data_IF_523585165254
#
_entry.id   IF_523585165254
#
_cell.length_a   1.000
_cell.length_b   1.000
_cell.length_c   1.000
_cell.angle_alpha   90.00
_cell.angle_beta   90.00
_cell.angle_gamma   90.00
#
_symmetry.space_group_name_H-M   'P 1'
#
loop_
_entity.id
_entity.type
_entity.pdbx_description
1 polymer ?
#
# COMPACT_ATOMS: atom_id res chain seq x y z
N UNK A 1 3.24 -2.46 -0.96
CA UNK A 1 3.52 -3.98 -1.18
C UNK A 1 2.63 -3.99 -2.36
N UNK A 2 3.42 -5.03 -3.27
CA UNK A 2 2.85 -5.02 -4.83
C UNK A 2 2.97 -6.80 -5.03
N UNK A 3 1.79 -6.91 -5.82
CA UNK A 3 2.27 -8.40 -6.21
C UNK A 3 1.03 -8.81 -7.39
N UNK A 4 1.10 -9.34 -8.05
CA UNK A 4 0.77 -10.41 -9.14
C UNK A 4 -0.13 -11.37 -8.48
N UNK A 5 -1.35 -11.09 -9.61
CA UNK A 5 -2.74 -12.09 -9.17
C UNK A 5 -2.95 -13.21 -9.84
N UNK A 6 -3.03 -14.12 -9.21
CA UNK A 6 -2.95 -15.86 -9.16
C UNK A 6 -3.91 -15.70 -9.99
N UNK A 7 -4.57 -17.06 -10.80
CA UNK A 7 -5.50 -17.39 -11.45
C UNK A 7 -6.70 -17.47 -10.70
N UNK A 8 -7.09 -17.95 -9.58
CA UNK A 8 -8.07 -18.47 -8.84
C UNK A 8 -7.95 -17.11 -7.56
N UNK A 9 -7.32 -16.39 -7.43
CA UNK A 9 -7.31 -15.12 -6.33
C UNK A 9 -8.18 -14.17 -6.82
N UNK A 10 -9.20 -13.33 -5.65
CA UNK A 10 -9.37 -12.29 -5.71
C UNK A 10 -7.84 -11.27 -5.53
N UNK A 11 -8.62 -9.86 -5.93
CA UNK A 11 -7.76 -8.57 -5.57
C UNK A 11 -6.94 -8.64 -4.44
N UNK A 12 -8.29 -8.57 -3.55
CA UNK A 12 -8.42 -8.74 -1.83
C UNK A 12 -7.39 -9.96 -1.49
N UNK A 13 -7.94 -10.86 -1.56
CA UNK A 13 -6.64 -11.75 -1.89
C UNK A 13 -5.42 -11.98 -2.15
N UNK A 14 -5.14 -11.51 -2.72
CA UNK A 14 -3.64 -11.38 -3.37
C UNK A 14 -3.17 -10.24 -2.60
N UNK A 15 -3.87 -9.05 -1.99
CA UNK A 15 -3.16 -7.73 -1.65
C UNK A 15 -3.10 -8.47 0.66
N UNK A 16 -4.25 -8.90 0.80
CA UNK A 16 -3.53 -9.71 1.86
C UNK A 16 -2.42 -10.61 1.65
N UNK A 17 -2.43 -11.59 1.06
CA UNK A 17 -1.28 -12.33 1.04
C UNK A 17 -0.39 -11.83 1.04
N UNK A 18 0.34 -11.12 -0.21
CA UNK A 18 1.37 -10.47 -0.68
C UNK A 18 2.00 -9.44 0.78
N UNK A 19 1.09 -9.08 1.65
CA UNK A 19 1.47 -8.16 2.50
C UNK A 19 1.85 -9.16 3.83
N UNK A 20 1.08 -10.45 4.21
CA UNK A 20 1.62 -10.84 5.17
C UNK A 20 2.89 -11.90 4.69
N UNK A 21 3.62 -12.17 3.20
CA UNK A 21 4.79 -12.52 2.93
C UNK A 21 5.37 -11.69 3.18
N UNK A 22 5.52 -9.91 2.87
CA UNK A 22 6.52 -8.91 2.58
C UNK A 22 6.74 -8.86 3.58
N UNK A 23 6.10 -8.49 4.84
CA UNK A 23 5.98 -8.09 6.16
C UNK A 23 5.58 -8.53 7.03
N UNK A 24 5.11 -9.60 7.12
CA UNK A 24 4.89 -10.35 8.44
C UNK A 24 3.29 -10.15 8.73
N UNK A 25 2.66 -9.10 8.51
CA UNK A 25 1.56 -8.55 8.98
C UNK A 25 0.51 -9.05 8.50
N UNK A 26 -0.98 -9.27 9.30
CA UNK A 26 -2.34 -9.91 9.25
C UNK A 26 -2.66 -8.49 8.80
N UNK A 27 -3.20 -8.12 7.99
CA UNK A 27 -4.50 -7.52 7.55
C UNK A 27 -5.77 -7.80 8.13
N UNK A 28 -6.53 -6.70 8.79
CA UNK A 28 -7.47 -7.50 9.24
C UNK A 28 -8.98 -7.25 8.42
N UNK A 29 -9.22 -5.78 7.66
CA UNK A 29 -9.60 -5.41 6.61
C UNK A 29 -8.96 -4.49 5.58
N UNK A 30 -9.76 -4.91 4.38
CA UNK A 30 -8.91 -3.01 3.21
C UNK A 30 -10.10 -2.91 2.76
N UNK A 31 -10.21 -2.04 2.35
CA UNK A 31 -10.80 -0.57 1.73
C UNK A 31 -9.73 -0.47 0.24
N UNK A 32 -11.05 -0.76 -0.61
CA UNK A 32 -10.10 -0.36 -2.32
C UNK A 32 -10.38 1.07 -2.02
N UNK A 33 -9.45 1.98 -2.21
CA UNK A 33 -9.07 3.23 -3.10
C UNK A 33 -8.98 3.74 -4.23
N UNK A 34 -8.55 2.85 -5.13
CA UNK A 34 -8.54 3.53 -6.48
C UNK A 34 -7.93 2.61 -7.29
N UNK A 35 -8.53 1.84 -8.76
CA UNK A 35 -7.23 0.92 -10.16
C UNK A 35 -7.43 2.25 -10.64
N UNK A 36 -6.09 1.99 -11.32
CA UNK A 36 -5.54 2.89 -12.67
C UNK A 36 -4.20 2.45 -13.63
N UNK A 37 -4.22 3.34 -14.31
CA UNK A 37 -3.43 2.13 -15.61
C UNK A 37 -1.92 3.57 -15.42
N UNK A 38 -0.51 2.68 -14.76
CA UNK A 38 0.55 3.54 -14.67
C UNK A 38 1.10 3.81 -15.97
N UNK A 39 0.44 3.38 -16.59
CA UNK A 39 1.62 3.57 -18.25
C UNK A 39 0.41 3.09 -18.88
N UNK A 40 -0.52 4.57 -19.55
CA UNK A 40 -1.97 4.16 -20.51
C UNK A 40 -1.02 4.16 -21.67
N UNK A 41 0.07 4.47 -21.93
CA UNK A 41 0.49 4.70 -23.67
C UNK A 41 1.50 3.41 -23.92
N UNK A 42 1.65 2.74 -23.26
CA UNK A 42 2.19 1.69 -23.51
C UNK A 42 2.16 0.62 -23.05
N UNK A 43 1.53 0.44 -21.88
CA UNK A 43 1.09 -0.56 -21.35
C UNK A 43 -0.18 -0.60 -21.08
N UNK A 44 -0.83 -2.45 -20.71
CA UNK A 44 -2.26 -2.18 -20.24
C UNK A 44 -2.10 -2.62 -18.96
N UNK A 45 -0.71 -2.92 -18.44
CA UNK A 45 -0.65 -2.79 -16.61
C UNK A 45 -2.42 -1.97 -16.31
N UNK A 46 -2.88 -2.41 -15.12
CA UNK A 46 -3.29 -1.76 -14.14
C UNK A 46 -3.00 -2.05 -12.71
N UNK A 47 -3.23 -1.35 -12.22
CA UNK A 47 -3.43 -1.12 -10.71
C UNK A 47 -4.18 -0.87 -9.92
N UNK A 48 -4.55 -1.83 -9.21
CA UNK A 48 -5.94 -1.88 -7.93
C UNK A 48 -4.92 -1.39 -6.35
N UNK A 49 -5.10 -0.19 -5.59
CA UNK A 49 -4.88 0.23 -4.58
C UNK A 49 -5.39 -0.29 -3.38
N UNK A 50 -5.27 -0.55 -2.75
CA UNK A 50 -6.28 -0.54 -1.38
C UNK A 50 -5.33 0.00 0.20
N UNK A 51 -6.15 0.10 0.99
CA UNK A 51 -6.03 0.49 2.37
C UNK A 51 -6.22 -0.46 3.15
N UNK A 52 -5.20 -0.64 3.76
CA UNK A 52 -5.50 -2.09 5.32
C UNK A 52 -5.39 -1.81 6.60
N UNK A 53 -6.19 -2.32 7.21
CA UNK A 53 -6.02 -2.00 8.75
C UNK A 53 -5.33 -3.17 9.40
N UNK A 54 -4.55 -2.92 10.28
CA UNK A 54 -3.54 -3.96 10.98
C UNK A 54 -2.88 -3.02 12.10
N UNK A 55 -2.33 -4.21 13.17
CA UNK A 55 -1.96 -3.73 14.21
C UNK A 55 -0.22 -3.71 13.68
N UNK A 56 0.17 -2.18 13.97
CA UNK A 56 1.13 -2.08 13.80
C UNK A 56 2.75 -1.94 14.72
N UNK A 57 2.06 -1.99 15.64
CA UNK A 57 2.58 -1.57 17.24
C UNK A 57 4.19 -2.42 16.85
N UNK A 58 5.03 -1.84 16.75
CA UNK A 58 6.49 -2.54 16.71
C UNK A 58 6.68 -3.46 15.46
N UNK A 59 6.50 -2.52 14.59
CA UNK A 59 6.43 -3.35 13.09
C UNK A 59 7.15 -2.46 12.07
N UNK A 60 8.84 -2.50 12.36
CA UNK A 60 9.63 -2.22 11.58
C UNK A 60 10.61 -2.36 11.31
N UNK A 61 11.63 -2.22 10.05
CA UNK A 61 12.28 -3.41 9.88
C UNK A 61 12.49 -3.87 8.53
N UNK A 62 13.16 -4.77 8.19
CA UNK A 62 13.47 -5.46 6.76
C UNK A 62 12.74 -6.44 6.70
N UNK A 63 12.20 -6.70 5.59
CA UNK A 63 10.63 -8.29 5.53
C UNK A 63 11.08 -8.25 3.67
N UNK A 64 10.40 -9.39 3.39
CA UNK A 64 10.42 -10.11 2.31
C UNK A 64 11.06 -11.28 2.84
N UNK A 65 10.54 -11.86 1.25
CA UNK A 65 11.18 -13.69 0.87
C UNK A 65 12.45 -13.70 0.33
N UNK A 66 13.04 -14.20 1.27
CA UNK A 66 14.31 -14.60 0.35
C UNK A 66 14.41 -15.62 -0.77
N UNK A 67 13.37 -16.52 -1.13
CA UNK A 67 13.11 -17.22 -2.05
C UNK A 67 13.37 -16.59 -3.32
N UNK A 68 12.65 -14.92 -2.91
CA UNK A 68 11.99 -14.03 -4.08
C UNK A 68 12.89 -12.89 -4.15
N UNK A 69 14.51 -13.10 -3.68
CA UNK A 69 15.11 -11.95 -3.65
C UNK A 69 14.76 -10.53 -3.34
N UNK A 70 13.71 -10.79 -2.45
CA UNK A 70 12.98 -9.66 -1.41
C UNK A 70 13.41 -8.56 -0.59
N UNK A 71 14.10 -7.54 0.00
CA UNK A 71 14.38 -6.90 0.49
C UNK A 71 13.79 -5.53 0.93
N UNK A 72 12.68 -5.75 1.75
CA UNK A 72 11.88 -5.26 2.15
C UNK A 72 11.41 -4.30 3.46
N UNK A 73 12.03 -3.19 3.53
CA UNK A 73 11.83 -1.98 4.90
C UNK A 73 10.81 -1.54 4.73
N UNK A 74 10.36 -1.60 6.07
CA UNK A 74 9.00 -1.70 6.38
C UNK A 74 9.19 -0.28 7.27
N UNK A 75 8.33 0.79 7.09
CA UNK A 75 8.43 2.03 7.88
C UNK A 75 6.63 2.35 8.17
N UNK A 76 7.10 2.94 9.89
CA UNK A 76 5.76 3.18 10.52
C UNK A 76 5.69 4.81 10.64
N UNK A 77 4.94 5.48 9.81
CA UNK A 77 4.61 7.02 9.97
C UNK A 77 3.58 7.49 10.92
N UNK A 78 3.61 8.39 11.61
CA UNK A 78 2.61 9.20 11.39
C UNK A 78 1.59 9.94 10.76
N UNK A 79 0.39 10.05 10.91
CA UNK A 79 -0.23 10.84 9.71
C UNK A 79 0.58 12.10 9.07
N UNK A 80 1.09 12.98 9.98
CA UNK A 80 1.30 14.01 9.71
C UNK A 80 2.85 14.12 9.38
N UNK A 81 3.49 13.42 9.88
CA UNK A 81 5.01 12.80 9.03
C UNK A 81 4.58 11.96 7.74
N UNK A 82 3.76 11.55 7.35
CA UNK A 82 3.74 11.01 6.02
C UNK A 82 3.22 12.39 5.13
N UNK A 83 2.30 13.08 5.51
CA UNK A 83 1.56 14.35 4.98
C UNK A 83 3.05 15.09 4.89
N UNK A 84 4.06 15.43 5.62
CA UNK A 84 5.28 15.84 5.33
C UNK A 84 6.05 15.98 4.40
N UNK A 85 6.10 14.37 4.33
CA UNK A 85 6.53 13.48 3.38
C UNK A 85 6.01 13.42 1.76
N UNK A 86 5.05 13.67 2.06
CA UNK A 86 3.96 13.76 0.35
C UNK A 86 4.42 15.36 -0.23
N UNK A 87 4.12 15.92 0.65
CA UNK A 87 4.53 17.74 0.18
C UNK A 87 5.54 18.10 0.12
N UNK A 88 6.90 17.44 0.68
CA UNK A 88 7.85 17.79 0.97
C UNK A 88 8.75 16.86 -0.63
N UNK A 89 7.91 16.09 -1.34
CA UNK A 89 8.71 15.63 -2.11
C UNK A 89 9.20 14.32 -1.93
N UNK A 90 9.11 13.40 -0.69
CA UNK A 90 9.85 12.63 0.00
C UNK A 90 9.04 11.23 -0.79
N UNK A 91 8.08 11.15 -1.25
CA UNK A 91 7.61 9.84 -1.40
C UNK A 91 7.15 10.78 -3.45
N UNK A 92 7.79 9.49 -4.45
CA UNK A 92 8.57 9.70 -5.73
C UNK A 92 7.04 8.79 -6.62
N UNK A 93 7.18 7.47 -5.92
CA UNK A 93 6.26 6.70 -6.84
C UNK A 93 4.54 7.10 -6.98
N UNK A 94 4.20 7.11 -8.01
CA UNK A 94 3.01 7.18 -8.20
C UNK A 94 2.00 6.43 -7.59
N UNK A 95 2.05 5.09 -7.50
CA UNK A 95 1.24 4.26 -6.02
C UNK A 95 1.24 4.97 -4.54
N UNK A 96 2.34 5.36 -4.15
CA UNK A 96 2.44 6.00 -2.65
C UNK A 96 2.11 7.40 -2.55
N UNK A 97 2.03 8.50 -3.89
CA UNK A 97 1.52 9.43 -4.14
C UNK A 97 -0.04 9.43 -3.63
N UNK A 98 -0.38 8.59 -4.57
CA UNK A 98 -1.81 8.65 -4.84
C UNK A 98 -2.32 7.92 -3.43
N UNK A 99 -1.82 6.99 -2.60
CA UNK A 99 -2.53 6.13 -1.82
C UNK A 99 -2.52 7.23 -0.80
N UNK A 100 -1.59 7.99 -0.17
CA UNK A 100 -1.36 8.96 0.68
C UNK A 100 -2.30 10.57 0.04
N UNK A 101 -2.52 11.02 -0.57
CA UNK A 101 -3.56 11.81 -1.32
C UNK A 101 -5.07 11.01 -0.56
N UNK A 102 -5.28 10.19 -0.79
CA UNK A 102 -6.86 9.27 -0.57
C UNK A 102 -6.74 9.37 0.80
N UNK A 103 -5.85 9.01 1.28
CA UNK A 103 -5.90 8.86 3.04
C UNK A 103 -6.19 10.39 3.65
N UNK A 104 -5.19 11.43 3.05
CA UNK A 104 -5.95 12.81 3.57
C UNK A 104 -7.27 12.95 3.26
N UNK A 105 -7.24 12.90 2.15
CA UNK A 105 -8.68 13.20 1.74
C UNK A 105 -10.09 12.45 2.56
N UNK A 106 -9.73 10.72 2.87
CA UNK A 106 -9.89 10.05 3.93
C UNK A 106 -10.11 10.52 5.24
N UNK A 107 -9.30 11.03 5.75
CA UNK A 107 -9.66 11.59 6.81
C UNK A 107 -9.86 12.51 7.50
N UNK A 108 -9.56 13.63 6.49
CA UNK A 108 -10.93 14.94 6.32
C UNK A 108 -12.28 14.49 6.31
N UNK A 109 -12.68 13.58 5.38
CA UNK A 109 -14.49 13.36 5.37
C UNK A 109 -14.62 12.89 6.65
N UNK A 110 -13.92 11.65 7.40
CA UNK A 110 -14.30 11.00 8.62
C UNK A 110 -14.17 11.95 9.54
N UNK A 111 -13.44 13.18 9.58
CA UNK A 111 -13.71 14.38 10.57
C UNK A 111 -15.02 14.79 10.23
N UNK A 112 -15.22 15.03 9.41
CA UNK A 112 -16.61 15.94 9.18
C UNK A 112 -17.92 15.18 9.71
N UNK A 113 -17.53 13.86 9.95
CA UNK A 113 -18.78 12.91 10.36
C UNK A 113 -18.53 12.99 12.19
#
# INVERSE_FOLDING_TARGET
VAGMVGRDESLEEVAKREVLEETGICVSELCPIISYLPSAGVSDEKMNLFCGYADLINKSGHFGLESENEDIKLHVWSFDEAMQGLYGGYFNSAASIIALQWLEKYRQEAALC
#
